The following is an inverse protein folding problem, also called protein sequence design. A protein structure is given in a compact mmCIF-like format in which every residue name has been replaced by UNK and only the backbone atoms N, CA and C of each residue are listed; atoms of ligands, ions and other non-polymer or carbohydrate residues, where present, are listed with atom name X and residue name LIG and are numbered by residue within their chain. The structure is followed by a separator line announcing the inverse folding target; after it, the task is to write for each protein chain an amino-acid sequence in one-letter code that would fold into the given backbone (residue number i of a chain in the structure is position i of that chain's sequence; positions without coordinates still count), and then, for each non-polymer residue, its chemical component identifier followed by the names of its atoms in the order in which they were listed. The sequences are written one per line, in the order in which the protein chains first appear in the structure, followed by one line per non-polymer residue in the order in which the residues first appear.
data_IF_822055059928
#
_entry.id   IF_822055059928
#
_cell.length_a   1.000
_cell.length_b   1.000
_cell.length_c   1.000
_cell.angle_alpha   90.00
_cell.angle_beta   90.00
_cell.angle_gamma   90.00
#
_symmetry.space_group_name_H-M   'P 1'
#
loop_
_entity.id
_entity.type
_entity.pdbx_description
1 polymer ?
#
# COMPACT_ATOMS: atom_id res chain seq x y z
N UNK A 1 -74.21 16.28 -20.84
CA UNK A 1 -73.14 15.50 -20.26
C UNK A 1 -72.56 14.65 -21.12
N UNK A 2 -71.53 14.69 -21.53
CA UNK A 2 -70.07 13.68 -21.72
C UNK A 2 -69.54 14.45 -21.22
N UNK A 3 -68.44 13.88 -20.26
CA UNK A 3 -67.18 14.26 -19.48
C UNK A 3 -66.11 13.41 -20.73
N UNK A 4 -65.74 14.05 -20.73
CA UNK A 4 -64.09 13.28 -21.23
C UNK A 4 -63.04 13.28 -20.16
N UNK A 5 -61.92 12.34 -19.51
CA UNK A 5 -61.37 12.36 -18.89
C UNK A 5 -59.91 12.90 -19.72
N UNK A 6 -59.32 13.82 -19.01
CA UNK A 6 -57.90 13.95 -19.59
C UNK A 6 -56.96 13.20 -18.67
N UNK A 7 -56.65 11.84 -18.91
CA UNK A 7 -55.09 11.02 -18.91
C UNK A 7 -54.34 12.06 -18.59
N UNK A 8 -53.59 11.93 -17.92
CA UNK A 8 -52.11 12.42 -17.19
C UNK A 8 -51.35 11.50 -17.84
N UNK A 9 -50.46 11.87 -19.03
CA UNK A 9 -49.34 10.95 -19.21
C UNK A 9 -48.05 11.67 -18.47
N UNK A 10 -47.83 10.61 -17.71
CA UNK A 10 -46.29 10.17 -17.09
C UNK A 10 -45.38 9.64 -18.09
N UNK A 11 -43.86 10.51 -18.13
CA UNK A 11 -43.21 9.60 -18.92
C UNK A 11 -43.04 8.45 -18.42
N UNK A 12 -42.11 7.58 -19.12
CA UNK A 12 -42.17 5.75 -18.12
C UNK A 12 -40.76 5.82 -17.30
N UNK A 13 -40.69 5.53 -16.15
CA UNK A 13 -39.73 5.87 -15.47
C UNK A 13 -38.46 5.00 -16.22
N UNK A 14 -37.33 5.86 -15.63
CA UNK A 14 -36.08 5.10 -16.37
C UNK A 14 -35.96 3.77 -15.57
N UNK A 15 -35.10 2.22 -16.39
CA UNK A 15 -35.16 1.46 -15.60
C UNK A 15 -34.15 1.47 -14.63
N UNK A 16 -33.75 1.23 -13.22
CA UNK A 16 -32.51 1.53 -12.49
C UNK A 16 -31.18 1.31 -12.79
N UNK A 17 -30.03 1.54 -13.11
CA UNK A 17 -29.01 1.80 -13.81
C UNK A 17 -28.27 0.23 -13.34
N UNK A 18 -28.55 -0.67 -13.87
CA UNK A 18 -27.68 -2.04 -14.09
C UNK A 18 -26.32 -1.66 -13.68
N UNK A 19 -25.34 -1.53 -12.84
CA UNK A 19 -24.24 -1.63 -13.03
C UNK A 19 -24.08 -3.08 -12.53
N UNK A 20 -22.83 -2.92 -13.90
CA UNK A 20 -22.44 -4.56 -13.88
C UNK A 20 -21.76 -5.21 -12.61
N UNK A 21 -22.35 -5.90 -12.22
CA UNK A 21 -21.86 -6.71 -11.35
C UNK A 21 -20.29 -7.09 -11.92
N UNK A 22 -19.68 -6.58 -11.22
CA UNK A 22 -17.95 -7.04 -11.16
C UNK A 22 -17.99 -8.84 -10.57
N UNK A 23 -17.56 -9.32 -11.73
CA UNK A 23 -16.97 -11.01 -10.95
C UNK A 23 -15.23 -10.40 -10.06
N UNK A 24 -15.60 -9.64 -9.33
CA UNK A 24 -14.67 -9.53 -8.22
C UNK A 24 -14.05 -10.54 -7.87
N UNK A 25 -13.02 -11.29 -7.88
CA UNK A 25 -12.38 -12.32 -6.96
C UNK A 25 -11.93 -11.63 -5.93
N UNK A 26 -12.74 -12.91 -4.88
CA UNK A 26 -12.90 -11.88 -3.36
C UNK A 26 -11.76 -12.15 -2.83
N UNK A 27 -10.79 -13.02 -3.19
CA UNK A 27 -9.20 -12.70 -2.92
C UNK A 27 -8.21 -11.90 -3.22
N UNK A 28 -8.59 -10.84 -4.64
CA UNK A 28 -8.45 -9.79 -4.77
C UNK A 28 -7.69 -8.83 -4.14
N UNK A 29 -6.83 -8.49 -3.70
CA UNK A 29 -6.11 -6.81 -3.07
C UNK A 29 -6.04 -5.91 -3.76
N UNK A 30 -7.29 -4.81 -3.46
CA UNK A 30 -7.65 -3.68 -3.67
C UNK A 30 -7.17 -2.04 -2.89
N UNK A 31 -6.16 -1.39 -3.70
CA UNK A 31 -5.73 -0.24 -3.22
C UNK A 31 -6.15 0.40 -3.67
N UNK A 32 -7.14 1.72 -2.39
CA UNK A 32 -7.56 2.79 -3.24
C UNK A 32 -6.67 3.96 -3.35
N UNK A 33 -6.26 4.65 -4.12
CA UNK A 33 -6.04 5.96 -4.39
C UNK A 33 -6.31 7.27 -3.80
N UNK A 34 -6.38 8.42 -2.75
CA UNK A 34 -6.66 9.03 -2.57
C UNK A 34 -5.68 10.81 -2.88
N UNK A 35 -4.60 10.17 -3.03
CA UNK A 35 -3.25 10.93 -3.24
C UNK A 35 -2.64 11.12 -4.32
N UNK A 36 -1.53 11.33 -4.42
CA UNK A 36 -0.76 11.21 -5.71
C UNK A 36 -0.87 9.70 -6.56
N UNK A 37 -1.12 8.80 -5.60
CA UNK A 37 -1.53 7.50 -6.12
C UNK A 37 -2.82 7.60 -7.82
N UNK A 38 -3.53 8.68 -7.43
CA UNK A 38 -4.41 9.13 -8.63
C UNK A 38 -3.91 9.19 -10.08
N UNK A 39 -2.80 9.65 -10.17
CA UNK A 39 -1.65 9.90 -10.73
C UNK A 39 -0.36 8.98 -11.63
N UNK A 40 0.00 8.84 -9.96
CA UNK A 40 1.25 7.47 -10.01
C UNK A 40 1.12 7.12 -9.06
N UNK A 41 0.65 5.72 -9.32
CA UNK A 41 0.33 4.52 -8.72
C UNK A 41 1.88 3.95 -7.81
N UNK A 42 3.05 4.04 -8.84
CA UNK A 42 4.28 3.37 -8.65
C UNK A 42 4.17 1.98 -8.26
N UNK A 43 3.68 1.29 -8.79
CA UNK A 43 3.14 -0.13 -8.61
C UNK A 43 2.66 -0.72 -9.62
N UNK A 44 2.75 -2.14 -9.62
CA UNK A 44 2.00 -3.33 -10.97
C UNK A 44 0.68 -3.30 -10.47
N UNK A 45 -0.44 -3.67 -11.26
CA UNK A 45 -1.64 -3.86 -10.99
C UNK A 45 -2.22 -4.37 -12.50
N UNK A 46 -3.41 -4.94 -12.70
CA UNK A 46 -4.15 -5.45 -13.14
C UNK A 46 -5.06 -5.31 -13.45
N UNK A 47 -5.94 -4.42 -12.65
CA UNK A 47 -7.42 -3.23 -13.61
C UNK A 47 -7.10 -1.74 -12.43
N UNK A 48 -7.84 -1.19 -13.02
CA UNK A 48 -8.30 0.19 -12.13
C UNK A 48 -9.16 0.56 -12.54
N UNK A 49 -9.70 1.64 -11.56
CA UNK A 49 -11.52 2.18 -11.55
C UNK A 49 -11.22 3.20 -10.77
N UNK A 50 -11.53 4.13 -11.54
CA UNK A 50 -12.43 5.19 -10.88
C UNK A 50 -13.76 5.16 -9.76
N UNK A 51 -13.35 5.61 -8.75
CA UNK A 51 -14.56 5.51 -8.29
C UNK A 51 -14.75 6.27 -5.98
N UNK A 52 -15.41 6.28 -5.60
CA UNK A 52 -15.47 6.86 -4.21
C UNK A 52 -15.22 5.86 -3.09
N UNK A 53 -14.71 6.33 -1.83
CA UNK A 53 -15.19 6.05 -0.77
C UNK A 53 -16.32 6.99 0.40
N UNK A 54 -16.96 6.35 0.67
CA UNK A 54 -17.84 7.19 1.87
C UNK A 54 -17.14 7.09 3.22
N UNK A 55 -17.50 8.21 4.26
CA UNK A 55 -17.32 8.24 5.56
C UNK A 55 -15.59 8.77 5.89
N UNK A 56 -15.84 9.49 4.68
CA UNK A 56 -13.76 10.15 4.99
C UNK A 56 -14.03 11.42 3.74
N UNK A 57 -13.38 12.23 4.71
CA UNK A 57 -13.29 13.43 3.76
C UNK A 57 -11.49 13.99 3.79
N UNK A 58 -10.87 14.33 2.47
CA UNK A 58 -9.60 14.43 2.02
C UNK A 58 -9.46 16.00 2.50
N UNK A 59 -8.31 15.81 3.25
CA UNK A 59 -7.84 17.38 3.73
C UNK A 59 -6.18 17.61 3.88
N UNK A 60 -5.57 18.67 2.69
CA UNK A 60 -4.55 19.23 3.02
C UNK A 60 -3.41 18.99 4.64
N UNK A 61 -4.06 18.33 5.34
CA UNK A 61 -3.23 18.53 6.96
C UNK A 61 -2.04 17.77 7.09
N UNK A 62 -1.54 16.63 6.12
CA UNK A 62 -0.42 16.30 6.43
C UNK A 62 0.59 16.95 6.05
N UNK A 63 1.63 16.78 6.74
CA UNK A 63 2.89 17.33 6.74
C UNK A 63 4.03 16.70 5.79
N UNK A 64 4.49 16.77 4.63
CA UNK A 64 5.98 16.55 4.01
C UNK A 64 6.98 17.21 3.87
N UNK A 65 8.03 16.61 4.42
CA UNK A 65 9.45 17.15 4.62
C UNK A 65 10.40 16.73 3.44
N UNK A 66 9.97 15.60 2.57
CA UNK A 66 10.73 14.77 1.28
C UNK A 66 10.63 15.04 -0.43
N UNK A 67 9.04 14.86 0.16
CA UNK A 67 8.57 15.31 -1.71
C UNK A 67 8.57 16.60 -2.46
N UNK A 68 7.80 17.19 -1.44
CA UNK A 68 6.67 18.51 -1.32
C UNK A 68 7.13 19.55 -0.88
N UNK A 69 7.98 18.98 0.35
CA UNK A 69 8.90 20.31 1.50
C UNK A 69 9.92 19.84 1.57
N UNK A 70 10.57 20.71 3.16
CA UNK A 70 11.73 20.39 3.10
C UNK A 70 11.76 20.08 5.00
N UNK A 71 12.86 19.80 5.40
CA UNK A 71 12.94 20.23 7.01
C UNK A 71 12.99 21.85 7.77
N UNK A 72 13.12 22.60 6.94
CA UNK A 72 13.12 23.94 7.30
C UNK A 72 11.56 24.47 7.13
N UNK A 73 10.96 23.62 5.77
CA UNK A 73 9.67 24.05 5.53
C UNK A 73 9.37 23.03 4.97
N UNK A 74 7.87 22.35 5.79
CA UNK A 74 7.48 21.08 5.45
C UNK A 74 6.35 21.56 4.15
N UNK A 75 6.03 20.48 3.27
CA UNK A 75 4.94 20.61 2.36
C UNK A 75 3.44 20.00 2.69
N UNK A 76 2.16 20.71 2.39
CA UNK A 76 1.35 20.49 2.99
C UNK A 76 0.84 18.87 1.81
N UNK A 77 0.54 17.72 1.97
CA UNK A 77 -0.32 16.95 1.12
C UNK A 77 -1.57 16.52 1.86
N UNK A 78 -2.36 15.44 1.31
CA UNK A 78 -3.58 15.10 1.18
C UNK A 78 -3.44 14.04 2.56
N UNK A 79 -4.76 13.47 3.35
CA UNK A 79 -5.07 12.46 4.18
C UNK A 79 -6.32 12.63 4.02
N UNK A 80 -7.14 11.28 4.47
CA UNK A 80 -8.22 11.47 4.76
C UNK A 80 -8.40 11.27 6.38
N UNK A 81 -9.49 12.18 6.66
CA UNK A 81 -10.01 12.07 7.96
C UNK A 81 -11.27 11.61 7.58
N UNK A 82 -12.26 10.34 9.36
CA UNK A 82 -13.18 10.08 9.51
C UNK A 82 -14.21 11.50 9.62
N UNK A 83 -15.75 11.38 8.58
CA UNK A 83 -16.24 12.18 8.10
C UNK A 83 -17.49 11.20 7.82
N UNK A 84 -18.58 10.98 8.19
CA UNK A 84 -19.74 9.88 8.09
C UNK A 84 -20.36 10.49 6.97
N UNK A 85 -20.53 11.73 6.81
CA UNK A 85 -21.30 12.37 5.41
C UNK A 85 -20.21 12.74 4.35
N UNK A 86 -19.26 12.36 4.60
CA UNK A 86 -17.84 12.52 3.48
C UNK A 86 -17.68 11.33 2.41
N UNK A 87 -17.57 12.32 1.62
CA UNK A 87 -17.44 11.36 0.19
C UNK A 87 -15.91 12.16 -0.77
N UNK A 88 -15.26 10.84 -0.99
CA UNK A 88 -14.14 11.00 -1.35
C UNK A 88 -13.38 10.10 -2.73
N UNK A 89 -13.08 10.93 -3.97
CA UNK A 89 -13.27 10.51 -4.84
C UNK A 89 -11.77 9.93 -5.15
N UNK A 90 -11.64 8.88 -6.17
CA UNK A 90 -10.25 8.87 -6.44
C UNK A 90 -9.81 7.04 -7.49
N UNK A 91 -8.75 6.35 -7.13
CA UNK A 91 -8.40 5.48 -7.98
C UNK A 91 -8.37 4.38 -7.30
N UNK A 92 -9.73 2.98 -7.55
CA UNK A 92 -8.83 1.80 -6.83
C UNK A 92 -8.09 1.16 -7.89
N UNK A 93 -6.72 0.06 -7.54
CA UNK A 93 -6.09 -0.01 -8.72
C UNK A 93 -6.20 -1.87 -7.79
N UNK A 94 -6.32 -2.95 -8.87
CA UNK A 94 -6.29 -4.38 -8.69
C UNK A 94 -4.70 -4.95 -8.34
N UNK A 95 -4.15 -4.95 -7.35
CA UNK A 95 -2.89 -5.34 -6.97
C UNK A 95 -1.89 -7.02 -7.57
N UNK A 96 -1.36 -6.29 -8.62
CA UNK A 96 -1.21 -7.77 -8.87
C UNK A 96 0.30 -8.50 -7.52
N UNK A 97 -0.46 -9.03 -7.21
CA UNK A 97 0.43 -10.68 -6.46
C UNK A 97 1.35 -11.14 -7.09
N UNK A 98 1.67 -12.26 -7.04
CA UNK A 98 3.21 -13.04 -7.76
C UNK A 98 3.25 -12.77 -8.90
N UNK A 99 2.35 -11.89 -9.80
CA UNK A 99 2.24 -11.28 -10.93
C UNK A 99 2.97 -10.09 -11.61
N UNK A 100 2.99 -9.91 -10.05
CA UNK A 100 4.32 -8.24 -10.32
C UNK A 100 5.45 -8.26 -10.69
N UNK A 101 6.03 -7.43 -11.61
CA UNK A 101 7.16 -7.96 -12.26
C UNK A 101 8.46 -8.00 -11.20
N UNK A 102 8.21 -7.04 -10.08
CA UNK A 102 9.21 -6.59 -9.09
C UNK A 102 9.15 -8.06 -8.28
N UNK A 103 8.46 -8.79 -8.47
CA UNK A 103 8.23 -10.23 -7.45
C UNK A 103 9.59 -11.21 -8.03
N UNK A 104 10.38 -11.65 -7.39
CA UNK A 104 11.29 -12.44 -7.24
C UNK A 104 11.27 -14.05 -7.58
N UNK A 105 10.07 -14.33 -6.70
CA UNK A 105 9.67 -15.63 -6.57
C UNK A 105 10.80 -15.91 -4.85
N UNK A 106 10.31 -17.20 -4.71
CA UNK A 106 10.63 -18.19 -3.36
C UNK A 106 12.51 -18.10 -4.04
N UNK A 107 13.17 -17.87 -3.16
CA UNK A 107 14.21 -18.95 -3.02
C UNK A 107 15.28 -19.51 -2.24
N UNK A 108 16.37 -19.69 -1.76
CA UNK A 108 17.08 -20.47 -0.83
C UNK A 108 17.15 -19.77 -0.12
N UNK A 109 17.18 -19.27 1.51
CA UNK A 109 17.76 -18.98 2.43
C UNK A 109 19.01 -17.97 2.01
N UNK A 110 20.09 -19.48 1.56
CA UNK A 110 21.06 -18.57 1.35
C UNK A 110 21.79 -17.92 -0.10
N UNK A 111 21.04 -17.89 -0.51
CA UNK A 111 20.64 -17.16 -2.29
C UNK A 111 20.16 -15.94 -1.82
N UNK A 112 19.12 -16.11 -1.29
CA UNK A 112 18.46 -14.64 -0.61
C UNK A 112 19.59 -13.78 -0.03
N UNK A 113 19.72 -14.48 1.41
CA UNK A 113 21.02 -14.07 1.75
C UNK A 113 22.06 -12.91 0.73
N UNK A 114 22.76 -13.96 0.29
CA UNK A 114 23.93 -13.79 -0.78
C UNK A 114 23.32 -12.22 -1.53
N UNK A 115 22.23 -12.15 -1.57
CA UNK A 115 21.25 -10.83 -2.81
C UNK A 115 21.47 -10.03 -1.83
N UNK A 116 21.28 -9.75 -0.85
CA UNK A 116 21.12 -8.64 0.49
C UNK A 116 22.69 -8.25 1.34
N UNK A 117 23.44 -8.85 0.62
CA UNK A 117 24.68 -9.04 1.02
C UNK A 117 25.54 -7.94 -0.13
N UNK A 118 24.98 -7.88 -1.51
CA UNK A 118 25.61 -7.61 -2.54
C UNK A 118 24.34 -6.49 -2.75
N UNK A 119 23.95 -5.72 -2.82
CA UNK A 119 22.87 -5.31 -2.92
C UNK A 119 22.96 -3.90 -1.81
N UNK A 120 22.81 -2.32 -2.92
CA UNK A 120 22.09 -1.46 -2.10
C UNK A 120 21.57 -0.56 -3.63
N UNK A 121 20.82 0.29 -3.25
CA UNK A 121 19.87 1.21 -3.47
C UNK A 121 19.94 2.60 -2.81
N UNK A 122 18.84 3.36 -3.84
CA UNK A 122 19.08 4.78 -3.24
C UNK A 122 18.51 5.37 -1.90
N UNK A 123 18.11 4.34 -1.05
CA UNK A 123 18.23 4.22 0.49
C UNK A 123 19.09 3.79 1.41
N UNK A 124 20.31 2.91 0.65
CA UNK A 124 21.20 2.67 1.28
C UNK A 124 21.63 0.92 1.04
N UNK A 125 22.15 0.88 2.26
CA UNK A 125 22.46 -0.95 1.64
C UNK A 125 21.15 -1.91 2.05
N UNK A 126 20.74 -2.49 1.50
CA UNK A 126 19.98 -3.78 1.66
C UNK A 126 20.04 -4.81 3.10
N UNK A 127 21.17 -4.95 3.44
CA UNK A 127 21.55 -5.25 4.94
C UNK A 127 20.91 -4.23 6.17
N UNK A 128 21.22 -3.27 5.59
CA UNK A 128 20.54 -2.36 7.24
C UNK A 128 19.24 -2.11 6.92
N UNK A 129 18.29 -3.06 5.99
CA UNK A 129 16.88 -2.97 5.80
C UNK A 129 16.68 -4.08 6.81
N UNK A 130 17.40 -4.96 6.24
CA UNK A 130 16.93 -6.59 6.94
C UNK A 130 17.06 -6.53 8.84
N UNK A 131 17.99 -5.71 8.97
CA UNK A 131 18.66 -5.45 10.16
C UNK A 131 17.24 -5.01 10.77
N UNK A 132 17.11 -3.61 10.60
CA UNK A 132 15.84 -2.82 11.09
C UNK A 132 14.37 -3.62 11.10
N UNK A 133 14.28 -4.15 10.50
CA UNK A 133 12.90 -5.04 10.21
C UNK A 133 13.52 -5.99 11.11
N UNK A 134 14.15 -6.84 11.80
CA UNK A 134 14.66 -8.02 12.62
C UNK A 134 14.65 -7.17 13.95
N UNK A 135 14.97 -5.99 14.17
CA UNK A 135 14.90 -5.38 15.31
C UNK A 135 13.38 -4.61 15.53
N UNK A 136 12.87 -4.48 14.29
CA UNK A 136 11.55 -4.29 14.50
C UNK A 136 10.77 -5.31 14.78
N UNK A 137 10.48 -6.14 14.72
CA UNK A 137 9.67 -7.44 14.64
C UNK A 137 10.22 -7.75 15.99
N UNK A 138 11.67 -8.05 17.10
CA UNK A 138 12.07 -8.58 18.19
C UNK A 138 11.60 -7.55 18.99
N UNK A 139 11.29 -5.82 18.70
CA UNK A 139 10.99 -4.96 19.90
C UNK A 139 9.67 -4.93 19.95
N UNK A 140 8.45 -5.01 18.41
CA UNK A 140 7.23 -4.32 18.54
C UNK A 140 6.07 -5.89 18.15
N UNK A 141 6.72 -7.02 17.84
CA UNK A 141 5.95 -8.18 17.50
C UNK A 141 6.90 -9.45 18.21
N UNK A 142 7.35 -9.62 19.42
CA UNK A 142 8.16 -10.67 19.92
C UNK A 142 7.03 -12.10 19.98
N UNK A 143 6.12 -11.61 19.76
CA UNK A 143 4.60 -13.10 19.44
C UNK A 143 4.54 -13.58 18.26
N UNK A 144 4.89 -12.58 16.90
CA UNK A 144 4.55 -13.27 16.18
C UNK A 144 5.13 -14.16 15.75
N UNK A 145 6.39 -15.03 15.80
CA UNK A 145 6.97 -15.66 15.30
C UNK A 145 7.38 -15.84 13.80
N UNK A 146 8.15 -15.12 13.08
CA UNK A 146 8.46 -14.97 11.68
C UNK A 146 9.66 -16.10 11.05
N UNK A 147 9.62 -17.06 11.03
CA UNK A 147 10.62 -18.56 11.26
C UNK A 147 11.21 -17.70 9.59
N UNK A 148 10.76 -17.42 8.67
CA UNK A 148 12.17 -17.20 7.17
C UNK A 148 12.62 -15.76 7.65
N UNK A 149 12.36 -14.74 8.17
CA UNK A 149 13.02 -13.76 8.53
C UNK A 149 14.31 -14.10 9.44
N UNK A 150 14.22 -15.30 10.43
CA UNK A 150 15.02 -15.60 11.45
C UNK A 150 15.83 -16.09 10.55
N UNK A 151 15.74 -17.38 9.73
CA UNK A 151 16.44 -17.74 8.45
C UNK A 151 17.38 -17.33 7.71
N UNK A 152 16.85 -16.56 7.46
CA UNK A 152 17.95 -15.21 6.36
C UNK A 152 18.87 -14.61 7.68
N UNK A 153 18.40 -13.86 8.41
CA UNK A 153 19.40 -13.17 9.52
C UNK A 153 20.68 -14.19 9.89
N UNK A 154 20.41 -15.96 10.03
CA UNK A 154 21.21 -16.74 10.24
C UNK A 154 22.12 -17.11 8.88
N UNK A 155 21.24 -17.00 8.08
CA UNK A 155 22.57 -17.02 6.96
C UNK A 155 23.12 -16.05 6.29
N UNK A 156 23.00 -14.53 6.88
CA UNK A 156 23.51 -13.87 6.68
C UNK A 156 24.90 -13.29 7.47
N UNK A 157 24.63 -13.85 9.19
CA UNK A 157 25.29 -13.95 10.35
C UNK A 157 26.58 -14.94 9.94
N UNK A 158 25.98 -16.08 9.25
CA UNK A 158 27.16 -17.22 8.71
C UNK A 158 28.30 -17.02 7.59
N UNK A 159 27.67 -16.08 6.49
CA UNK A 159 28.37 -15.82 5.44
C UNK A 159 29.80 -14.46 6.08
N UNK A 160 28.90 -13.58 7.09
CA UNK A 160 30.42 -12.82 7.40
C UNK A 160 30.86 -13.06 8.37
N UNK A 161 32.22 -13.68 8.24
CA UNK A 161 32.87 -14.05 9.42
C UNK A 161 33.41 -13.78 10.83
N UNK A 162 32.38 -12.31 10.99
CA UNK A 162 33.23 -11.57 12.33
C UNK A 162 31.71 -10.94 12.47
N UNK A 163 30.65 -11.21 13.13
CA UNK A 163 30.06 -10.19 13.90
C UNK A 163 29.73 -10.45 15.52
N UNK A 164 30.76 -10.02 16.42
CA UNK A 164 30.70 -9.99 17.41
C UNK A 164 28.94 -9.62 17.99
N UNK A 165 28.23 -10.70 18.47
CA UNK A 165 27.32 -10.50 19.10
C UNK A 165 27.16 -9.31 20.31
N UNK A 166 27.72 -8.83 20.74
CA UNK A 166 27.90 -7.77 22.09
C UNK A 166 27.84 -5.80 21.44
N UNK A 167 27.49 -6.20 20.61
CA UNK A 167 26.60 -4.38 20.35
C UNK A 167 25.42 -4.28 19.78
N UNK A 168 24.72 -4.69 20.52
CA UNK A 168 23.09 -4.79 20.00
C UNK A 168 22.97 -2.98 20.77
N UNK A 169 22.13 -2.23 19.96
CA UNK A 169 22.12 -0.75 19.78
C UNK A 169 22.52 0.18 20.60
N UNK A 170 22.32 1.71 19.24
CA UNK A 170 22.80 2.43 19.64
C UNK A 170 23.69 3.45 19.31
N UNK A 171 24.07 3.41 18.03
CA UNK A 171 24.90 4.44 16.99
C UNK A 171 24.76 4.91 15.88
N UNK A 172 23.64 5.40 15.34
CA UNK A 172 23.25 5.99 14.15
C UNK A 172 21.99 6.85 14.29
N UNK A 173 22.13 7.82 15.38
CA UNK A 173 21.42 9.18 14.84
C UNK A 173 22.27 10.06 14.42
#
# INVERSE_FOLDING_TARGET
MKQESTAQNNPPALPPAQFPRVDVDPQALWIFGYGSLVWRPDFAYSDSRVGFVRGYSRRFWQGDTFHRGSDKMPGRVVTLLEDHEGCTWGVAYQVQGEQNPGYLGPAPEEAIATQILACSGFSGHNLEYLLRLADFMQLCGPQAQDEHLTAIVDAVGTMLPCFCPTERALALV
#
